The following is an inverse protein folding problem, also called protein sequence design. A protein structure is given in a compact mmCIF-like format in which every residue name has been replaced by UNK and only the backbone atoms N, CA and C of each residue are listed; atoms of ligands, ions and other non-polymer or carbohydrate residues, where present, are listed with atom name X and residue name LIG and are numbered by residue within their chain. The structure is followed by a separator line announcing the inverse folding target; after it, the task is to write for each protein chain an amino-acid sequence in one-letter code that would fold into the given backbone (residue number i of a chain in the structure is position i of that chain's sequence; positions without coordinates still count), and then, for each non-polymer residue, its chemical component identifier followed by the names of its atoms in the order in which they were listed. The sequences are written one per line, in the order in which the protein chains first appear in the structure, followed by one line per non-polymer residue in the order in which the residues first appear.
data_IF_663113293296
#
_entry.id   IF_663113293296
#
_cell.length_a   1.000
_cell.length_b   1.000
_cell.length_c   1.000
_cell.angle_alpha   90.00
_cell.angle_beta   90.00
_cell.angle_gamma   90.00
#
_symmetry.space_group_name_H-M   'P 1'
#
loop_
_entity.id
_entity.type
_entity.pdbx_description
1 polymer ?
#
# COMPACT_ATOMS: atom_id res chain seq x y z
N UNK A 1 2.50 -2.50 -12.83
CA UNK A 1 3.67 -2.31 -12.90
C UNK A 1 3.77 -2.02 -14.43
N UNK A 2 2.61 -1.88 -15.25
CA UNK A 2 2.48 -1.42 -17.10
C UNK A 2 2.83 -0.05 -17.11
N UNK A 3 2.41 1.28 -16.29
CA UNK A 3 2.70 2.41 -16.45
C UNK A 3 4.23 2.51 -15.82
N UNK A 4 4.96 2.15 -14.76
CA UNK A 4 5.74 2.25 -14.65
C UNK A 4 6.72 1.61 -15.43
N UNK A 5 6.82 0.27 -15.95
CA UNK A 5 7.47 0.05 -17.39
C UNK A 5 7.42 0.78 -18.00
N UNK A 6 6.31 1.31 -18.74
CA UNK A 6 6.16 2.23 -20.13
C UNK A 6 6.91 3.27 -20.01
N UNK A 7 7.09 4.34 -18.75
CA UNK A 7 7.78 4.99 -18.19
C UNK A 7 9.53 5.08 -18.47
N UNK A 8 9.79 4.27 -17.61
CA UNK A 8 11.50 3.40 -17.83
C UNK A 8 11.98 3.44 -19.33
N UNK A 9 10.93 2.10 -20.18
CA UNK A 9 11.29 2.50 -21.35
C UNK A 9 11.45 3.29 -22.38
N UNK A 10 10.84 4.68 -22.25
CA UNK A 10 10.46 5.64 -22.70
C UNK A 10 11.65 6.85 -22.46
N UNK A 11 12.35 6.32 -21.52
CA UNK A 11 13.44 7.26 -21.14
C UNK A 11 12.79 8.17 -20.05
N UNK A 12 11.86 8.47 -19.48
CA UNK A 12 11.49 9.41 -18.70
C UNK A 12 11.95 9.72 -17.09
N UNK A 13 12.07 8.61 -16.71
CA UNK A 13 12.58 7.92 -15.53
C UNK A 13 13.51 7.23 -15.02
N UNK A 14 14.91 7.48 -14.35
CA UNK A 14 15.49 6.10 -14.07
C UNK A 14 15.05 4.99 -13.45
N UNK A 15 14.26 5.23 -12.54
CA UNK A 15 14.17 4.57 -11.23
C UNK A 15 12.39 4.79 -11.20
N UNK A 16 11.82 3.75 -10.57
CA UNK A 16 10.83 3.65 -9.62
C UNK A 16 10.49 3.39 -8.88
N UNK A 17 10.44 4.17 -7.65
CA UNK A 17 10.08 4.46 -6.39
C UNK A 17 8.44 3.31 -5.70
N UNK A 18 8.43 2.25 -5.31
CA UNK A 18 7.27 1.72 -4.94
C UNK A 18 7.14 1.95 -2.97
N UNK A 19 6.03 3.04 -2.76
CA UNK A 19 5.70 3.33 -1.42
C UNK A 19 4.51 2.42 -1.24
N UNK A 20 3.52 3.08 -1.23
CA UNK A 20 2.20 2.16 0.20
C UNK A 20 2.26 0.70 -0.74
N UNK A 21 2.12 0.68 -2.00
CA UNK A 21 2.23 -0.84 -2.64
C UNK A 21 3.20 -1.81 -1.93
N UNK A 22 4.18 -1.16 -1.55
CA UNK A 22 5.22 -2.18 -0.16
C UNK A 22 4.46 -2.88 0.63
N UNK A 23 3.52 -1.55 1.51
CA UNK A 23 2.88 -2.28 2.93
C UNK A 23 1.62 -3.04 2.51
N UNK A 24 1.13 -3.07 1.36
CA UNK A 24 -0.42 -4.15 1.36
C UNK A 24 0.71 -5.11 0.54
N UNK A 25 1.59 -5.47 -0.46
CA UNK A 25 1.89 -6.21 -1.29
C UNK A 25 3.60 -6.15 -1.39
N UNK A 26 4.35 -6.37 -0.38
CA UNK A 26 5.56 -6.31 -0.28
C UNK A 26 6.71 -7.10 -1.16
N UNK A 27 5.95 -8.65 -1.93
CA UNK A 27 6.61 -9.35 -2.78
C UNK A 27 5.98 -8.81 -4.05
N UNK A 28 5.52 -7.67 -3.91
CA UNK A 28 5.07 -6.84 -5.95
C UNK A 28 6.44 -6.71 -6.85
N UNK A 29 7.41 -6.50 -6.41
CA UNK A 29 8.77 -6.44 -7.01
C UNK A 29 8.79 -7.80 -7.73
N UNK A 30 9.23 -8.49 -6.42
CA UNK A 30 9.67 -10.33 -7.09
C UNK A 30 8.60 -11.32 -7.70
N UNK A 31 7.25 -10.59 -7.38
CA UNK A 31 6.25 -11.50 -8.25
C UNK A 31 6.21 -10.92 -9.87
N UNK A 32 6.79 -9.60 -10.24
CA UNK A 32 6.42 -8.47 -11.16
C UNK A 32 7.43 -9.59 -12.48
N UNK A 33 8.80 -9.02 -11.83
CA UNK A 33 10.10 -9.51 -11.84
C UNK A 33 9.67 -11.31 -12.45
N UNK A 34 9.18 -11.96 -11.58
CA UNK A 34 8.89 -13.56 -12.29
C UNK A 34 8.06 -13.84 -13.18
N UNK A 35 7.44 -12.64 -13.83
CA UNK A 35 6.44 -12.87 -14.69
C UNK A 35 4.64 -13.13 -14.29
N UNK A 36 4.92 -13.26 -12.81
CA UNK A 36 3.47 -13.82 -12.27
C UNK A 36 2.31 -13.01 -12.06
N UNK A 37 0.96 -13.66 -12.11
CA UNK A 37 0.08 -12.74 -11.90
C UNK A 37 0.20 -11.88 -10.87
N UNK A 38 0.04 -10.37 -11.19
CA UNK A 38 -0.95 -9.91 -9.56
C UNK A 38 -1.63 -10.15 -8.49
N UNK A 39 -1.29 -10.05 -7.70
CA UNK A 39 -2.30 -10.50 -6.25
C UNK A 39 -2.82 -9.33 -6.34
N UNK A 40 -4.73 -9.30 -7.21
CA UNK A 40 -5.24 -8.38 -7.42
C UNK A 40 -5.51 -7.67 -5.64
N UNK A 41 -5.80 -8.60 -5.13
CA UNK A 41 -6.36 -7.98 -3.56
C UNK A 41 -5.73 -7.58 -2.90
N UNK A 42 -4.32 -7.34 -3.11
CA UNK A 42 -3.19 -6.68 -2.49
C UNK A 42 -3.00 -4.98 -2.28
N UNK A 43 -2.95 -5.01 -4.27
CA UNK A 43 -3.33 -3.95 -4.78
C UNK A 43 -3.68 -2.51 -4.34
N UNK A 44 -2.96 -1.48 -3.50
CA UNK A 44 -2.99 -0.34 -2.99
C UNK A 44 -4.25 0.33 -3.81
N UNK A 45 -5.41 0.77 -3.18
CA UNK A 45 -6.22 2.06 -3.45
C UNK A 45 -6.66 2.93 -2.54
N UNK A 46 -5.47 3.67 -2.18
CA UNK A 46 -5.34 5.01 -2.07
C UNK A 46 -6.00 5.20 -0.86
N UNK A 47 -6.74 4.23 0.33
CA UNK A 47 -6.97 4.86 1.69
C UNK A 47 -6.60 5.63 2.17
N UNK A 48 -5.19 5.78 2.65
CA UNK A 48 -4.66 6.59 3.12
C UNK A 48 -4.49 6.61 4.48
N UNK A 49 -4.83 5.00 5.13
CA UNK A 49 -4.48 4.84 6.57
C UNK A 49 -3.06 4.80 6.54
N UNK A 50 -2.12 4.24 5.80
CA UNK A 50 -0.52 4.24 6.14
C UNK A 50 -0.06 5.72 6.59
N UNK A 51 -1.08 6.57 5.81
CA UNK A 51 -0.42 8.34 7.09
C UNK A 51 -1.46 8.88 7.56
N UNK A 52 -3.18 8.11 7.47
CA UNK A 52 -3.86 8.94 8.73
C UNK A 52 -3.26 7.93 10.08
N UNK A 53 -2.62 7.01 10.27
CA UNK A 53 -3.18 6.17 11.37
C UNK A 53 -1.37 6.93 11.82
N UNK A 54 -0.18 7.57 11.67
CA UNK A 54 0.53 7.79 12.52
C UNK A 54 0.77 9.00 12.38
N UNK A 55 -0.55 10.21 11.59
CA UNK A 55 -0.67 11.77 12.28
C UNK A 55 -1.58 11.24 13.71
N UNK A 56 -2.03 10.42 14.05
CA UNK A 56 -2.88 10.02 14.80
C UNK A 56 -2.05 9.19 16.23
N UNK A 57 -0.77 9.15 15.96
CA UNK A 57 0.00 8.25 16.87
C UNK A 57 0.31 6.84 17.02
N UNK A 58 -0.68 6.46 15.92
CA UNK A 58 -0.75 5.10 15.91
C UNK A 58 0.37 4.30 15.02
N UNK A 59 0.68 3.12 14.65
CA UNK A 59 1.56 2.66 13.72
C UNK A 59 1.18 2.41 12.46
N UNK A 60 2.21 2.87 11.24
CA UNK A 60 1.97 3.23 9.80
C UNK A 60 1.97 1.75 9.06
N UNK A 61 1.29 1.24 8.55
CA UNK A 61 0.97 0.45 8.12
C UNK A 61 -0.18 -0.12 7.02
N UNK A 62 -0.72 -1.00 6.47
CA UNK A 62 -2.21 -1.25 5.36
C UNK A 62 -3.30 -1.71 6.20
N UNK A 63 -3.57 -1.48 6.81
CA UNK A 63 -4.98 -1.94 8.08
C UNK A 63 -6.48 -2.06 7.04
N UNK A 64 -6.03 -2.25 6.00
CA UNK A 64 -7.34 -3.04 4.99
C UNK A 64 -6.92 -4.02 4.12
N UNK A 65 -5.30 -3.97 4.02
CA UNK A 65 -5.31 -5.05 2.51
C UNK A 65 -4.11 -5.86 3.53
N UNK A 66 -3.31 -5.73 4.42
CA UNK A 66 -2.34 -6.52 5.11
C UNK A 66 -3.47 -7.20 6.13
N UNK A 67 -3.25 -8.03 6.20
CA UNK A 67 -3.96 -9.19 7.79
C UNK A 67 -3.32 -9.06 9.07
N UNK A 68 -1.95 -8.36 8.94
CA UNK A 68 -1.37 -8.56 10.17
C UNK A 68 -1.85 -7.14 10.93
N UNK A 69 -1.86 -5.77 9.74
CA UNK A 69 -2.36 -4.51 10.67
C UNK A 69 -4.06 -4.82 10.49
N UNK A 70 -4.47 -5.52 9.64
CA UNK A 70 -6.64 -5.58 10.15
C UNK A 70 -7.01 -6.24 11.21
N UNK A 71 -5.99 -7.52 11.85
CA UNK A 71 -6.44 -7.89 12.66
C UNK A 71 -6.14 -7.00 14.42
N UNK A 72 -5.30 -5.91 14.01
CA UNK A 72 -4.74 -5.58 15.45
C UNK A 72 -5.51 -4.37 15.59
N UNK A 73 -6.00 -3.89 17.01
CA UNK A 73 -6.56 -3.25 18.00
C UNK A 73 -6.49 -1.79 17.32
N UNK A 74 -5.32 -1.12 16.78
CA UNK A 74 -5.00 0.18 15.84
C UNK A 74 -6.55 0.34 14.86
N UNK A 75 -6.62 -1.09 14.43
CA UNK A 75 -7.42 -0.87 13.25
C UNK A 75 -8.89 -0.40 13.67
N UNK A 76 -9.65 -0.68 14.74
CA UNK A 76 -10.72 -0.25 15.18
C UNK A 76 -10.29 0.79 15.53
N UNK A 77 -9.55 1.79 16.57
CA UNK A 77 -9.23 2.97 16.62
C UNK A 77 -9.13 3.58 15.48
N UNK A 78 -8.58 3.51 14.45
CA UNK A 78 -8.39 4.55 13.16
C UNK A 78 -9.79 4.52 12.51
N UNK A 79 -10.53 3.51 12.69
CA UNK A 79 -12.00 3.40 11.80
C UNK A 79 -12.68 4.09 12.63
N UNK A 80 -12.66 4.23 14.10
CA UNK A 80 -13.21 5.69 14.74
C UNK A 80 -12.85 6.72 14.26
N UNK A 81 -11.28 7.11 14.44
CA UNK A 81 -11.20 8.20 14.30
C UNK A 81 -11.86 8.87 12.55
N UNK A 82 -11.72 7.66 11.84
CA UNK A 82 -11.86 8.51 10.60
C UNK A 82 -13.48 8.33 10.14
N UNK A 83 -14.54 7.72 11.18
CA UNK A 83 -15.59 8.45 11.21
C UNK A 83 -15.85 9.37 11.92
N UNK A 84 -15.37 9.92 12.93
CA UNK A 84 -15.12 11.19 13.87
C UNK A 84 -15.05 12.37 12.56
N UNK A 85 -14.16 12.06 12.08
CA UNK A 85 -13.69 12.85 11.16
C UNK A 85 -14.45 13.67 9.71
N UNK A 86 -15.49 12.82 9.39
CA UNK A 86 -16.28 13.06 8.58
C UNK A 86 -17.50 13.73 8.50
#
# INVERSE_FOLDING_TARGET
PHVAQAVVREGWIDSVGLGRMVLSYPDMPADTLAGRPLARKKICRTFSDCTTAPRQGLVSGCYPLDDFYAARDEAKVLKDFKREAR
#
